data_IF_978483876276
#
_entry.id   IF_978483876276
#
_cell.length_a   1.000
_cell.length_b   1.000
_cell.length_c   1.000
_cell.angle_alpha   90.00
_cell.angle_beta   90.00
_cell.angle_gamma   90.00
#
_symmetry.space_group_name_H-M   'P 1'
#
loop_
_entity.id
_entity.type
_entity.pdbx_description
1 polymer ?
#
# COMPACT_ATOMS: atom_id res chain seq x y z
N UNK A 1 49.11 -33.93 -78.88
CA UNK A 1 49.66 -33.48 -77.84
C UNK A 1 49.88 -32.19 -77.66
N UNK A 2 49.27 -30.78 -76.97
CA UNK A 2 48.36 -30.63 -75.67
C UNK A 2 47.67 -29.75 -76.28
N UNK A 3 46.44 -28.87 -75.99
CA UNK A 3 46.35 -29.65 -73.99
C UNK A 3 45.90 -28.71 -73.97
N UNK A 4 44.91 -27.42 -74.06
CA UNK A 4 44.80 -26.21 -72.91
C UNK A 4 44.25 -26.69 -71.73
N UNK A 5 44.49 -25.25 -70.93
CA UNK A 5 43.11 -24.40 -70.75
C UNK A 5 43.77 -22.72 -70.39
N UNK A 6 43.26 -21.94 -70.47
CA UNK A 6 43.04 -20.86 -69.56
C UNK A 6 42.28 -19.93 -69.20
N UNK A 7 41.35 -20.50 -68.85
CA UNK A 7 40.07 -19.95 -67.77
C UNK A 7 40.48 -18.62 -66.54
N UNK A 8 40.84 -17.64 -66.65
CA UNK A 8 40.92 -16.63 -65.63
C UNK A 8 39.47 -15.86 -65.49
N UNK A 9 39.13 -16.33 -64.09
CA UNK A 9 37.89 -16.01 -63.63
C UNK A 9 37.92 -14.56 -63.54
N UNK A 10 36.92 -13.12 -63.31
CA UNK A 10 37.27 -12.08 -62.68
C UNK A 10 37.04 -11.86 -61.64
N UNK A 11 37.84 -11.05 -61.11
CA UNK A 11 38.04 -10.68 -59.97
C UNK A 11 36.91 -10.14 -59.28
N UNK A 12 37.10 -10.89 -57.66
CA UNK A 12 35.50 -10.60 -56.83
C UNK A 12 35.80 -9.17 -56.50
N UNK A 13 34.43 -8.25 -56.86
CA UNK A 13 34.30 -6.96 -56.48
C UNK A 13 33.81 -6.86 -54.97
N UNK A 14 34.48 -5.54 -54.50
CA UNK A 14 35.01 -5.74 -52.90
C UNK A 14 33.24 -5.02 -52.76
N UNK A 15 32.47 -6.26 -51.86
CA UNK A 15 31.11 -5.71 -51.50
C UNK A 15 31.16 -4.65 -50.83
N UNK A 16 30.44 -3.42 -51.09
CA UNK A 16 30.59 -2.15 -50.47
C UNK A 16 29.05 -2.02 -49.37
N UNK A 17 29.39 -2.99 -48.39
CA UNK A 17 28.24 -3.04 -47.67
C UNK A 17 29.22 -2.16 -46.68
N UNK A 18 28.39 -0.60 -46.83
CA UNK A 18 28.68 0.37 -45.77
C UNK A 18 27.81 0.23 -44.66
N UNK A 19 28.86 -0.13 -44.03
CA UNK A 19 28.57 -0.84 -42.12
C UNK A 19 27.41 0.77 -41.98
N UNK A 20 26.49 1.16 -42.22
CA UNK A 20 25.84 2.03 -41.81
C UNK A 20 25.93 1.92 -39.93
N UNK A 21 26.51 2.79 -39.65
CA UNK A 21 27.30 2.97 -38.10
C UNK A 21 25.91 4.30 -38.28
N UNK A 22 25.29 3.99 -37.50
CA UNK A 22 23.76 5.01 -36.99
C UNK A 22 25.08 5.67 -35.99
N UNK A 23 25.25 6.74 -36.31
CA UNK A 23 26.05 8.10 -35.86
C UNK A 23 25.21 8.31 -34.67
N UNK A 24 24.60 8.03 -33.16
CA UNK A 24 23.99 8.54 -32.43
C UNK A 24 24.56 9.65 -32.00
N UNK A 25 24.01 10.94 -32.74
CA UNK A 25 24.85 12.33 -32.77
C UNK A 25 25.12 12.22 -30.90
N UNK A 26 26.41 12.01 -29.97
CA UNK A 26 26.79 12.13 -28.69
C UNK A 26 25.87 13.60 -27.84
N UNK A 27 24.95 14.88 -28.82
CA UNK A 27 23.91 15.96 -28.35
C UNK A 27 22.88 15.03 -28.13
N UNK A 28 22.41 13.58 -28.49
CA UNK A 28 21.43 13.01 -28.31
C UNK A 28 21.28 11.96 -26.96
N UNK A 29 22.24 11.49 -27.00
CA UNK A 29 22.83 10.59 -25.57
C UNK A 29 22.74 11.23 -24.16
N UNK A 30 23.21 12.44 -24.67
CA UNK A 30 23.48 13.34 -22.63
C UNK A 30 21.87 13.89 -22.56
N UNK A 31 21.53 13.73 -23.13
CA UNK A 31 20.08 14.59 -22.96
C UNK A 31 19.24 13.41 -22.73
N UNK A 32 19.43 12.05 -23.45
CA UNK A 32 17.97 11.16 -23.10
C UNK A 32 18.90 10.85 -21.29
N UNK A 33 20.35 10.32 -21.02
CA UNK A 33 20.66 10.34 -19.78
C UNK A 33 20.25 11.10 -18.85
N UNK A 34 20.17 12.36 -19.14
CA UNK A 34 20.09 13.24 -17.71
C UNK A 34 18.30 13.44 -17.10
N UNK A 35 17.72 13.24 -18.31
CA UNK A 35 16.21 12.64 -18.66
C UNK A 35 15.67 11.35 -17.90
N UNK A 36 16.81 10.44 -17.86
CA UNK A 36 16.52 9.27 -17.16
C UNK A 36 17.09 9.33 -15.74
N UNK A 37 17.81 10.06 -15.64
CA UNK A 37 18.01 10.86 -13.93
C UNK A 37 17.19 11.35 -13.12
N UNK A 38 16.62 12.63 -14.02
CA UNK A 38 15.66 12.75 -13.20
C UNK A 38 14.26 12.26 -12.83
N UNK A 39 13.91 11.13 -14.13
CA UNK A 39 12.47 11.13 -14.22
C UNK A 39 12.72 9.74 -12.77
N UNK A 40 13.93 9.12 -12.56
CA UNK A 40 14.11 7.97 -11.42
C UNK A 40 14.17 9.01 -9.92
N UNK A 41 14.94 9.89 -10.13
CA UNK A 41 14.59 10.50 -8.69
C UNK A 41 13.46 11.08 -8.49
N UNK A 42 12.57 11.87 -9.36
CA UNK A 42 11.27 11.67 -9.25
C UNK A 42 10.60 10.55 -8.71
N UNK A 43 10.74 9.40 -9.62
CA UNK A 43 9.94 8.61 -8.76
C UNK A 43 10.30 7.78 -7.76
N UNK A 44 11.67 8.32 -7.09
CA UNK A 44 12.24 7.52 -5.88
C UNK A 44 11.62 8.59 -4.87
N UNK A 45 11.62 9.89 -4.98
CA UNK A 45 11.25 11.20 -4.14
C UNK A 45 9.42 10.87 -4.02
N UNK A 46 8.83 10.59 -4.63
CA UNK A 46 7.55 9.56 -4.58
C UNK A 46 6.81 9.14 -3.80
N UNK A 47 7.54 8.01 -3.83
CA UNK A 47 8.08 6.56 -3.68
C UNK A 47 8.47 6.51 -2.17
N UNK A 48 9.13 7.52 -1.74
CA UNK A 48 9.55 8.13 -0.08
C UNK A 48 8.33 9.04 0.35
N UNK A 49 7.70 9.44 -0.49
CA UNK A 49 6.90 10.35 0.86
C UNK A 49 5.50 9.81 0.56
N UNK A 50 5.13 8.90 0.04
CA UNK A 50 3.92 7.94 0.37
C UNK A 50 4.26 7.09 1.27
N UNK A 51 5.48 6.05 1.30
CA UNK A 51 5.45 5.69 2.42
C UNK A 51 5.48 6.10 3.44
N UNK A 52 6.02 7.35 3.93
CA UNK A 52 6.34 8.12 4.70
C UNK A 52 5.00 8.65 5.71
N UNK A 53 3.95 9.57 4.76
CA UNK A 53 2.87 9.38 4.89
C UNK A 53 1.91 8.67 5.60
N UNK A 54 1.96 7.16 4.84
CA UNK A 54 1.42 5.91 5.06
C UNK A 54 1.81 5.90 6.42
N UNK A 55 2.84 5.62 7.06
CA UNK A 55 3.12 5.07 7.98
C UNK A 55 3.04 5.87 9.32
N UNK A 56 2.76 7.50 9.23
CA UNK A 56 2.10 8.00 10.16
C UNK A 56 0.42 8.45 9.98
N UNK A 57 0.05 8.16 9.05
CA UNK A 57 -1.74 7.88 9.43
C UNK A 57 -1.74 7.01 10.31
N UNK A 58 -1.03 5.43 9.79
CA UNK A 58 -1.16 4.06 10.45
C UNK A 58 -0.92 4.25 11.44
N UNK A 59 0.15 4.71 12.86
CA UNK A 59 0.08 5.17 13.86
C UNK A 59 -1.26 6.02 14.41
N UNK A 60 -1.05 6.98 13.58
CA UNK A 60 -2.51 8.14 14.22
C UNK A 60 -4.07 6.84 14.57
N UNK A 61 -4.27 6.18 13.64
CA UNK A 61 -5.16 4.97 13.62
C UNK A 61 -5.40 4.29 14.59
N UNK A 62 -3.88 4.00 15.13
CA UNK A 62 -4.08 2.79 16.02
C UNK A 62 -3.64 3.72 17.42
N UNK A 63 -3.23 4.38 17.43
CA UNK A 63 -3.08 5.47 18.77
C UNK A 63 -4.53 5.80 18.76
N UNK A 64 -5.87 6.15 18.03
CA UNK A 64 -6.83 6.82 18.50
C UNK A 64 -7.66 5.36 18.58
N UNK A 65 -7.34 4.02 18.14
CA UNK A 65 -8.47 3.34 18.62
C UNK A 65 -7.95 2.57 19.93
N UNK A 66 -6.18 2.86 20.44
CA UNK A 66 -6.34 2.31 21.93
C UNK A 66 -6.63 3.19 22.75
N UNK A 67 -6.70 4.20 22.39
CA UNK A 67 -7.25 5.86 23.83
C UNK A 67 -9.10 5.42 23.49
N UNK A 68 -9.68 4.55 22.42
CA UNK A 68 -11.06 4.06 22.39
C UNK A 68 -11.16 3.30 23.72
N UNK A 69 -10.70 2.69 23.45
CA UNK A 69 -10.36 0.96 23.82
C UNK A 69 -10.24 1.43 25.56
N UNK A 70 -9.15 2.40 25.70
CA UNK A 70 -9.14 2.85 27.10
C UNK A 70 -10.26 3.08 27.55
N UNK A 71 -11.07 4.25 27.10
CA UNK A 71 -12.29 4.89 27.29
C UNK A 71 -13.36 3.92 27.45
N UNK A 72 -13.07 2.98 26.50
CA UNK A 72 -14.55 1.86 27.03
C UNK A 72 -14.09 0.75 28.22
N UNK A 73 -13.18 0.51 28.36
CA UNK A 73 -12.57 -0.03 29.57
C UNK A 73 -13.26 0.80 30.43
N UNK A 74 -13.02 2.34 30.88
CA UNK A 74 -13.19 2.87 32.29
C UNK A 74 -14.56 3.08 31.75
N UNK A 75 -15.24 3.72 31.13
CA UNK A 75 -16.68 3.33 31.15
C UNK A 75 -17.52 2.18 31.53
N UNK A 76 -17.22 1.16 31.10
CA UNK A 76 -17.83 -0.18 31.08
C UNK A 76 -17.27 -0.97 32.86
N UNK A 77 -16.08 -0.37 33.74
CA UNK A 77 -15.96 -0.33 34.92
C UNK A 77 -17.05 0.66 35.63
N UNK A 78 -17.48 2.00 35.31
CA UNK A 78 -18.66 2.78 35.99
C UNK A 78 -19.79 1.92 35.66
N UNK A 79 -19.99 1.42 34.07
CA UNK A 79 -21.97 1.36 34.29
C UNK A 79 -21.69 -0.18 33.71
N UNK A 80 -21.38 -1.24 33.90
CA UNK A 80 -21.14 -2.54 33.06
C UNK A 80 -22.03 -2.48 31.79
N UNK A 81 -21.30 -1.46 30.88
CA UNK A 81 -21.87 -2.10 29.71
C UNK A 81 -20.66 -1.20 29.02
N UNK A 82 -20.33 -1.49 27.50
CA UNK A 82 -20.06 -0.64 26.34
C UNK A 82 -20.97 0.45 25.37
N UNK A 83 -20.46 1.73 25.00
CA UNK A 83 -21.18 2.30 23.95
C UNK A 83 -20.88 1.80 23.07
N UNK A 84 -22.08 2.50 21.81
CA UNK A 84 -21.93 2.35 20.71
C UNK A 84 -21.61 3.83 19.81
N UNK A 85 -21.38 4.38 20.86
CA UNK A 85 -21.41 5.87 20.41
C UNK A 85 -19.89 6.68 20.94
N UNK A 86 -18.98 7.37 20.32
CA UNK A 86 -18.11 8.16 20.49
C UNK A 86 -18.45 9.51 21.78
N UNK A 87 -20.15 9.57 21.19
CA UNK A 87 -20.35 10.83 21.91
C UNK A 87 -20.46 10.75 23.45
N UNK A 88 -20.72 9.10 23.86
CA UNK A 88 -20.64 9.17 25.29
C UNK A 88 -19.69 8.48 26.15
N UNK A 89 -18.46 8.91 25.19
CA UNK A 89 -16.60 8.99 25.38
C UNK A 89 -16.23 10.33 26.03
N UNK A 90 -16.45 11.19 26.43
CA UNK A 90 -16.39 12.77 26.32
C UNK A 90 -14.65 12.91 26.51
N UNK A 91 -13.97 11.64 26.91
CA UNK A 91 -12.62 12.25 27.15
C UNK A 91 -11.86 11.73 25.25
N UNK A 92 -12.41 11.10 24.55
CA UNK A 92 -12.02 10.49 23.61
C UNK A 92 -11.60 11.55 22.67
N UNK A 93 -10.81 12.21 22.40
CA UNK A 93 -10.60 13.03 21.16
C UNK A 93 -10.11 12.52 19.72
N UNK A 94 -10.59 12.61 18.76
CA UNK A 94 -9.92 12.36 17.68
C UNK A 94 -8.83 13.29 16.74
N UNK A 95 -7.69 12.76 16.25
CA UNK A 95 -7.01 13.69 15.83
C UNK A 95 -7.88 14.35 14.12
N UNK A 96 -7.36 15.30 13.96
CA UNK A 96 -8.09 15.57 12.24
C UNK A 96 -7.72 14.38 11.37
N UNK A 97 -8.82 14.62 10.59
CA UNK A 97 -9.02 13.84 9.38
C UNK A 97 -8.83 12.20 10.31
N UNK A 98 -9.08 11.59 11.24
CA UNK A 98 -9.21 10.16 11.67
C UNK A 98 -11.27 9.94 12.26
N UNK A 99 -11.41 9.29 11.20
CA UNK A 99 -13.26 8.91 11.61
C UNK A 99 -13.44 7.51 12.40
N UNK A 100 -14.08 7.49 13.11
CA UNK A 100 -13.97 6.15 14.18
C UNK A 100 -15.30 5.43 14.06
N UNK A 101 -15.97 4.65 13.75
CA UNK A 101 -17.19 3.81 14.00
C UNK A 101 -17.06 2.29 14.99
N UNK A 102 -18.27 2.73 15.60
CA UNK A 102 -18.57 2.37 16.52
C UNK A 102 -19.94 0.84 16.52
N UNK A 103 -19.66 -0.27 16.96
CA UNK A 103 -20.59 -1.17 16.73
C UNK A 103 -20.40 -2.08 17.82
N UNK A 104 -21.78 -2.41 18.40
CA UNK A 104 -21.91 -2.84 20.08
C UNK A 104 -22.91 -4.05 19.76
N UNK A 105 -22.10 -5.46 19.31
CA UNK A 105 -23.75 -6.15 19.17
C UNK A 105 -24.20 -6.44 20.32
N UNK A 106 -23.80 -6.19 21.50
CA UNK A 106 -24.52 -6.75 23.16
C UNK A 106 -23.93 -5.87 23.89
N UNK A 107 -24.01 -5.47 24.88
CA UNK A 107 -23.39 -4.69 26.35
C UNK A 107 -22.08 -5.36 26.70
N UNK A 108 -21.67 -6.13 26.60
CA UNK A 108 -20.16 -6.84 26.48
C UNK A 108 -19.25 -6.82 25.87
N UNK A 109 -19.99 -6.73 24.57
CA UNK A 109 -18.47 -6.77 23.39
C UNK A 109 -19.15 -5.63 22.55
N UNK A 110 -18.03 -5.02 21.65
CA UNK A 110 -18.04 -4.28 20.99
C UNK A 110 -16.62 -3.98 19.99
N UNK A 111 -16.85 -3.69 18.76
CA UNK A 111 -15.71 -3.53 17.95
C UNK A 111 -16.04 -2.35 17.40
N UNK A 112 -14.60 -1.61 16.95
CA UNK A 112 -14.90 -0.14 16.19
C UNK A 112 -13.36 -0.67 14.62
N UNK A 113 -14.20 0.27 13.72
CA UNK A 113 -13.26 0.66 12.13
C UNK A 113 -12.66 2.21 12.64
N UNK A 114 -11.39 2.39 12.53
CA UNK A 114 -11.06 3.78 11.77
C UNK A 114 -10.33 3.87 10.53
N UNK A 115 -10.50 4.89 9.93
CA UNK A 115 -10.49 5.45 8.70
C UNK A 115 -9.36 6.79 8.74
N UNK A 116 -8.90 7.20 7.99
CA UNK A 116 -8.02 8.41 7.85
C UNK A 116 -8.56 8.96 6.47
N UNK A 117 -8.84 9.94 6.14
CA UNK A 117 -9.15 11.09 4.92
C UNK A 117 -8.09 10.71 3.86
N UNK A 118 -6.78 11.39 4.29
CA UNK A 118 -5.73 11.10 3.14
C UNK A 118 -5.62 9.65 2.97
N UNK A 119 -5.77 8.44 3.29
CA UNK A 119 -5.90 6.89 3.24
C UNK A 119 -7.17 6.26 3.28
N UNK A 120 -8.32 6.75 2.17
CA UNK A 120 -9.58 6.59 2.12
C UNK A 120 -9.72 4.82 2.27
N UNK A 121 -9.00 3.74 1.68
CA UNK A 121 -8.43 2.99 1.31
C UNK A 121 -7.88 1.66 2.61
N UNK A 122 -7.45 2.83 3.35
CA UNK A 122 -6.51 1.63 4.75
C UNK A 122 -7.67 2.14 6.06
N UNK A 123 -7.87 0.42 6.78
CA UNK A 123 -8.54 0.74 7.87
C UNK A 123 -7.78 -0.13 8.85
N UNK A 124 -8.17 0.40 10.02
CA UNK A 124 -7.82 -0.17 11.25
C UNK A 124 -8.64 -0.76 12.18
N UNK A 125 -9.12 -2.08 12.30
CA UNK A 125 -10.27 -2.52 12.82
C UNK A 125 -9.67 -2.79 14.48
N UNK A 126 -10.26 -2.84 15.87
CA UNK A 126 -10.05 -3.64 16.81
C UNK A 126 -11.60 -4.09 17.66
N UNK A 127 -11.59 -4.56 18.38
CA UNK A 127 -12.72 -5.56 18.90
C UNK A 127 -12.29 -5.72 20.86
N UNK A 128 -13.46 -5.67 21.33
CA UNK A 128 -13.14 -6.10 22.57
C UNK A 128 -14.82 -7.32 23.10
N UNK A 129 -14.23 -8.36 24.06
CA UNK A 129 -15.21 -9.14 23.96
C UNK A 129 -15.47 -10.55 22.86
N UNK A 130 -16.84 -10.41 22.05
CA UNK A 130 -17.01 -11.11 21.20
C UNK A 130 -16.42 -10.69 20.04
N UNK A 131 -15.54 -11.41 19.27
CA UNK A 131 -14.89 -10.98 17.80
C UNK A 131 -15.99 -10.79 17.11
N UNK A 132 -16.37 -10.03 15.85
CA UNK A 132 -17.22 -9.79 14.55
C UNK A 132 -16.68 -10.66 14.17
N UNK A 133 -18.45 -11.64 13.76
CA UNK A 133 -18.12 -12.61 13.00
C UNK A 133 -18.73 -12.27 11.60
N UNK A 134 -19.25 -11.15 11.43
CA UNK A 134 -19.04 -10.24 10.03
C UNK A 134 -18.59 -9.01 10.17
N UNK A 135 -17.76 -8.86 9.05
CA UNK A 135 -16.66 -7.57 9.47
C UNK A 135 -17.64 -6.73 8.20
N UNK A 136 -17.61 -5.47 7.69
CA UNK A 136 -17.70 -4.88 6.93
C UNK A 136 -16.78 -4.80 5.78
N UNK A 137 -16.51 -5.39 4.61
CA UNK A 137 -15.42 -5.69 4.09
C UNK A 137 -14.66 -6.92 4.59
N UNK A 138 -14.11 -7.68 3.75
CA UNK A 138 -13.36 -8.79 3.69
C UNK A 138 -12.30 -8.66 4.66
N UNK A 139 -11.96 -7.87 5.43
CA UNK A 139 -11.39 -8.10 6.96
C UNK A 139 -11.87 -9.29 8.00
N UNK A 140 -11.02 -9.28 8.22
CA UNK A 140 -10.74 -10.42 9.43
C UNK A 140 -11.01 -9.74 10.61
N UNK A 141 -11.63 -10.10 11.37
CA UNK A 141 -11.27 -9.33 13.01
C UNK A 141 -9.75 -9.71 13.41
N UNK A 142 -9.01 -8.98 14.01
CA UNK A 142 -7.41 -9.19 14.51
C UNK A 142 -7.71 -10.76 15.46
N UNK A 143 -6.75 -11.09 15.17
CA UNK A 143 -6.66 -12.32 15.94
C UNK A 143 -7.00 -12.24 18.15
N UNK A 144 -6.08 -11.15 18.16
CA UNK A 144 -5.77 -11.00 19.51
C UNK A 144 -6.70 -9.41 19.53
N UNK A 145 -7.37 -9.61 20.76
CA UNK A 145 -8.68 -8.76 21.16
C UNK A 145 -7.33 -7.22 22.20
N UNK A 146 -8.09 -6.34 21.94
CA UNK A 146 -7.73 -5.03 22.07
C UNK A 146 -6.40 -4.52 21.26
N UNK A 147 -5.79 -5.37 20.03
CA UNK A 147 -5.02 -5.01 19.57
C UNK A 147 -5.24 -4.75 17.82
N UNK A 148 -5.00 -3.03 17.18
CA UNK A 148 -5.80 -3.02 16.31
C UNK A 148 -4.92 -3.53 15.08
N UNK A 149 -5.42 -3.71 14.10
CA UNK A 149 -5.12 -4.49 12.92
C UNK A 149 -5.53 -3.90 11.85
N UNK A 150 -4.39 -3.28 11.09
CA UNK A 150 -4.74 -2.35 9.93
C UNK A 150 -4.35 -3.23 8.46
N UNK A 151 -5.13 -2.53 7.73
CA UNK A 151 -4.89 -3.22 6.35
C UNK A 151 -5.56 -2.04 5.22
N UNK A 152 -5.27 -2.46 3.99
CA UNK A 152 -5.68 -1.89 2.96
C UNK A 152 -7.09 -3.04 2.55
N UNK A 153 -7.84 -2.47 1.94
CA UNK A 153 -9.28 -2.75 0.48
C UNK A 153 -8.50 -4.21 -0.22
N UNK A 154 -7.40 -3.54 -0.24
CA UNK A 154 -6.61 -4.65 -1.90
C UNK A 154 -6.09 -6.09 -1.07
N UNK A 155 -5.91 -6.30 0.06
CA UNK A 155 -5.91 -7.02 0.89
C UNK A 155 -6.60 -8.22 1.31
N UNK A 156 -8.04 -7.93 2.02
CA UNK A 156 -9.14 -8.29 2.49
C UNK A 156 -9.52 -9.66 1.16
N UNK A 157 -9.44 -9.32 0.13
CA UNK A 157 -9.27 -10.73 -0.78
C UNK A 157 -8.53 -11.59 -1.32
N UNK A 158 -7.28 -11.76 -0.14
CA UNK A 158 -5.80 -12.14 -0.77
C UNK A 158 -5.68 -13.56 0.50
N UNK A 159 -6.31 -13.44 1.40
CA UNK A 159 -6.00 -14.89 2.58
C UNK A 159 -6.86 -16.12 1.95
N UNK A 160 -6.55 -16.97 1.33
CA UNK A 160 -7.29 -17.73 1.05
C UNK A 160 -6.84 -18.78 2.55
N UNK A 161 -7.92 -19.30 3.01
CA UNK A 161 -8.45 -20.36 3.51
C UNK A 161 -7.51 -21.20 4.07
N UNK A 162 -7.04 -21.53 5.45
CA UNK A 162 -6.32 -22.53 5.90
C UNK A 162 -6.69 -23.98 5.57
N UNK A 163 -6.26 -24.71 5.05
CA UNK A 163 -6.33 -26.20 4.88
C UNK A 163 -6.58 -26.83 6.00
#
# INVERSE_FOLDING_TARGET
MTGGPSEKAPAPEPDGRVLRRVAISSRQAIGAATALVVIVAVVIALRYRTGNERRRYDGLLRASLDKIVTAQEGYYYDSTRYVGSLRALPTVQLPTGVHVQLHNPDRRSWWGIATHDRLPAYHCIVWVGTAPTTLPLEARAPENETKPLCFDDAGAGRQTRPS
#
